data_IF_617764600646
#
_entry.id   IF_617764600646
#
_cell.length_a   1.000
_cell.length_b   1.000
_cell.length_c   1.000
_cell.angle_alpha   90.00
_cell.angle_beta   90.00
_cell.angle_gamma   90.00
#
_symmetry.space_group_name_H-M   'P 1'
#
loop_
_entity.id
_entity.type
_entity.pdbx_description
1 polymer ?
#
# COMPACT_ATOMS: atom_id res chain seq x y z
N UNK A 1 -25.67 3.78 17.19
CA UNK A 1 -24.39 4.63 15.82
C UNK A 1 -24.71 3.88 14.33
N UNK A 2 -24.75 4.28 13.57
CA UNK A 2 -24.79 4.05 12.35
C UNK A 2 -23.19 3.33 12.28
N UNK A 3 -22.79 2.56 11.63
CA UNK A 3 -21.47 2.23 11.36
C UNK A 3 -21.23 2.74 9.65
N UNK A 4 -20.34 4.18 9.65
CA UNK A 4 -20.27 4.69 8.39
C UNK A 4 -19.01 3.68 8.00
N UNK A 5 -18.85 3.06 6.57
CA UNK A 5 -17.90 2.65 5.88
C UNK A 5 -16.52 3.27 5.49
N UNK A 6 -15.59 3.03 5.20
CA UNK A 6 -14.73 3.61 4.94
C UNK A 6 -15.10 4.28 3.31
N UNK A 7 -15.62 3.40 3.00
CA UNK A 7 -16.31 3.90 1.33
C UNK A 7 -16.92 5.05 1.38
N UNK A 8 -18.17 5.02 2.31
CA UNK A 8 -18.92 6.34 2.97
C UNK A 8 -18.36 7.27 3.37
N UNK A 9 -17.25 7.40 4.42
CA UNK A 9 -16.61 8.70 4.21
C UNK A 9 -15.75 8.82 2.91
N UNK A 10 -14.98 8.35 2.28
CA UNK A 10 -14.50 8.91 1.54
C UNK A 10 -15.65 9.54 0.13
N UNK A 11 -16.25 8.72 -0.04
CA UNK A 11 -17.29 9.69 -1.00
C UNK A 11 -18.13 10.73 -0.71
N UNK A 12 -18.24 10.89 0.90
CA UNK A 12 -18.66 12.04 1.26
C UNK A 12 -17.17 13.04 1.27
N UNK A 13 -16.17 12.90 1.34
CA UNK A 13 -15.35 13.88 0.99
C UNK A 13 -15.06 14.31 -0.23
N UNK A 14 -14.79 13.24 -1.31
CA UNK A 14 -15.41 13.66 -2.55
C UNK A 14 -16.81 14.96 -3.12
N UNK A 15 -17.52 14.76 -2.02
CA UNK A 15 -18.83 15.13 -2.56
C UNK A 15 -18.40 16.60 -1.90
N UNK A 16 -18.22 16.78 -0.83
CA UNK A 16 -18.12 18.20 0.33
C UNK A 16 -16.62 18.70 0.48
N UNK A 17 -16.15 18.16 0.20
CA UNK A 17 -14.62 18.75 0.57
C UNK A 17 -13.67 18.48 -0.46
N UNK A 18 -13.89 17.93 -1.57
CA UNK A 18 -13.57 17.80 -2.93
C UNK A 18 -12.54 17.24 -3.23
N UNK A 19 -12.63 15.71 -2.31
CA UNK A 19 -11.23 15.17 -2.61
C UNK A 19 -11.45 14.39 -4.13
N UNK A 20 -10.28 14.26 -4.64
CA UNK A 20 -10.21 13.76 -5.86
C UNK A 20 -10.90 12.06 -5.70
N UNK A 21 -11.74 11.86 -6.44
CA UNK A 21 -12.16 10.12 -6.83
C UNK A 21 -11.23 8.97 -7.14
N UNK A 22 -10.39 9.74 -7.64
CA UNK A 22 -9.36 8.61 -8.79
C UNK A 22 -8.35 8.53 -7.00
N UNK A 23 -7.96 9.68 -6.44
CA UNK A 23 -7.76 9.45 -4.93
C UNK A 23 -7.97 8.57 -3.71
N UNK A 24 -9.56 8.91 -3.67
CA UNK A 24 -10.44 8.26 -3.27
C UNK A 24 -10.05 6.69 -3.19
N UNK A 25 -10.33 6.36 -4.63
CA UNK A 25 -10.58 5.20 -5.14
C UNK A 25 -8.87 4.08 -4.54
N UNK A 26 -7.58 5.15 -4.55
CA UNK A 26 -6.04 4.41 -4.50
C UNK A 26 -6.22 4.17 -3.12
N UNK A 27 -6.94 5.09 -2.45
CA UNK A 27 -7.03 4.78 -0.69
C UNK A 27 -7.79 3.54 -0.53
N UNK A 28 -9.00 3.39 -1.20
CA UNK A 28 -9.76 2.52 -0.86
C UNK A 28 -8.95 0.95 -1.35
N UNK A 29 -8.36 0.86 -2.60
CA UNK A 29 -7.43 -0.39 -3.05
C UNK A 29 -6.35 -0.27 -1.62
N UNK A 30 -5.34 0.82 -1.29
CA UNK A 30 -4.42 0.06 -0.07
C UNK A 30 -5.69 -0.46 0.82
N UNK A 31 -6.58 0.06 1.11
CA UNK A 31 -7.11 -0.59 2.53
C UNK A 31 -7.50 -1.92 2.12
N UNK A 32 -8.08 -2.35 0.96
CA UNK A 32 -8.16 -3.49 0.61
C UNK A 32 -7.10 -4.59 0.68
N UNK A 33 -5.99 -4.41 0.29
CA UNK A 33 -4.63 -4.71 -0.02
C UNK A 33 -4.38 -5.11 1.80
N UNK A 34 -4.75 -4.18 2.53
CA UNK A 34 -4.56 -4.34 4.40
C UNK A 34 -5.11 -5.02 4.62
N UNK A 35 -6.63 -5.76 4.44
CA UNK A 35 -7.54 -6.59 4.62
C UNK A 35 -6.63 -7.92 4.38
N UNK A 36 -6.34 -8.08 3.13
CA UNK A 36 -5.56 -9.42 2.40
C UNK A 36 -4.46 -9.58 3.38
N UNK A 37 -3.45 -8.70 3.40
CA UNK A 37 -2.16 -9.06 3.96
C UNK A 37 -2.45 -9.28 5.71
N UNK A 38 -3.73 -8.70 6.22
CA UNK A 38 -3.84 -9.08 7.61
C UNK A 38 -4.10 -10.66 7.39
N UNK A 39 -5.09 -10.99 6.93
CA UNK A 39 -5.20 -12.39 6.52
C UNK A 39 -3.92 -13.27 5.84
N UNK A 40 -2.72 -13.09 5.17
CA UNK A 40 -1.64 -13.79 5.27
C UNK A 40 -1.08 -13.73 6.36
N UNK A 41 -1.03 -12.82 7.36
CA UNK A 41 -0.46 -12.50 8.47
C UNK A 41 -1.10 -13.53 9.44
N UNK A 42 -2.33 -13.90 9.44
CA UNK A 42 -3.20 -14.21 10.66
C UNK A 42 -2.92 -15.76 10.00
N UNK A 43 -3.12 -16.26 9.09
CA UNK A 43 -2.88 -17.97 8.68
C UNK A 43 -1.40 -18.01 8.84
N UNK A 44 -0.23 -17.42 9.23
CA UNK A 44 0.76 -17.73 9.02
C UNK A 44 1.37 -18.01 7.65
N UNK A 45 2.64 -17.85 7.16
CA UNK A 45 2.97 -18.39 5.64
C UNK A 45 3.21 -19.91 5.30
N UNK A 46 1.94 -20.42 6.08
CA UNK A 46 2.21 -21.95 6.21
C UNK A 46 2.75 -22.65 7.26
N UNK A 47 1.88 -23.25 8.53
CA UNK A 47 2.74 -23.74 9.41
C UNK A 47 3.69 -24.71 8.93
N UNK A 48 4.58 -24.92 8.78
CA UNK A 48 5.68 -25.75 8.61
C UNK A 48 6.61 -26.50 9.71
N UNK A 49 6.37 -26.83 10.58
CA UNK A 49 7.35 -27.48 11.71
C UNK A 49 8.88 -27.81 11.48
N UNK A 50 9.39 -27.06 11.25
CA UNK A 50 11.23 -27.04 11.54
C UNK A 50 11.88 -26.07 11.56
N UNK A 51 13.18 -25.94 12.55
CA UNK A 51 13.84 -24.94 13.62
C UNK A 51 14.76 -24.25 12.29
N UNK A 52 14.29 -24.57 10.86
CA UNK A 52 15.04 -23.40 10.10
C UNK A 52 13.98 -22.42 9.41
N UNK A 53 13.15 -22.42 9.92
CA UNK A 53 11.45 -21.79 9.12
C UNK A 53 11.35 -21.00 9.61
N UNK A 54 11.75 -19.67 10.12
CA UNK A 54 11.72 -18.79 10.73
C UNK A 54 12.02 -17.46 9.90
N UNK A 55 13.09 -17.23 9.92
CA UNK A 55 13.40 -16.29 8.56
C UNK A 55 13.27 -16.95 7.37
N UNK A 56 12.64 -17.91 6.91
CA UNK A 56 12.29 -18.08 5.21
C UNK A 56 10.66 -18.10 5.11
N UNK A 57 10.02 -17.66 6.50
CA UNK A 57 8.66 -17.57 6.57
C UNK A 57 8.28 -15.83 6.57
N UNK A 58 8.92 -14.92 7.32
CA UNK A 58 9.28 -13.83 7.68
C UNK A 58 9.66 -13.22 5.61
N UNK A 59 10.54 -13.82 5.01
CA UNK A 59 10.74 -13.68 3.91
C UNK A 59 9.67 -13.64 2.72
N UNK A 60 8.88 -15.12 3.32
CA UNK A 60 7.91 -15.34 2.30
C UNK A 60 6.55 -14.29 2.68
N UNK A 61 6.57 -13.58 3.42
CA UNK A 61 5.50 -13.03 4.17
C UNK A 61 5.95 -11.50 3.27
N UNK A 62 6.76 -10.64 3.25
CA UNK A 62 6.99 -9.81 2.94
C UNK A 62 7.15 -9.58 0.72
N UNK A 63 7.46 -10.83 0.65
CA UNK A 63 7.37 -11.06 -0.56
C UNK A 63 5.63 -11.22 -1.12
N UNK A 64 5.02 -12.04 -0.43
CA UNK A 64 3.24 -11.72 -0.60
C UNK A 64 2.77 -10.72 -0.71
N UNK A 65 3.50 -9.96 0.72
CA UNK A 65 2.69 -8.52 1.14
C UNK A 65 3.19 -7.48 -0.31
N UNK A 66 4.45 -7.30 -0.52
CA UNK A 66 4.75 -6.43 -2.07
C UNK A 66 3.52 -7.13 -2.72
N UNK A 67 3.94 -8.21 -3.45
CA UNK A 67 3.01 -8.83 -4.74
C UNK A 67 1.41 -8.59 -4.47
N UNK A 68 0.71 -8.65 -3.16
CA UNK A 68 -0.70 -7.85 -3.20
C UNK A 68 -0.47 -6.36 -3.75
N UNK A 69 0.14 -5.57 -2.75
CA UNK A 69 0.55 -4.49 -2.90
C UNK A 69 0.57 -3.91 -4.62
N UNK A 70 1.64 -4.41 -5.02
CA UNK A 70 2.27 -4.26 -5.89
C UNK A 70 1.06 -4.17 -7.41
N UNK A 71 0.52 -5.49 -7.47
CA UNK A 71 -0.56 -5.84 -8.06
C UNK A 71 -1.75 -5.16 -8.19
N UNK A 72 -2.01 -4.82 -6.95
CA UNK A 72 -3.54 -4.06 -6.74
C UNK A 72 -3.41 -2.66 -6.96
N UNK A 73 -2.94 -1.72 -6.80
CA UNK A 73 -2.29 -0.14 -6.71
C UNK A 73 -1.66 -0.11 -8.30
N UNK A 74 -1.45 -0.99 -9.18
CA UNK A 74 -0.69 -0.82 -10.90
C UNK A 74 -2.41 -1.24 -11.14
N UNK A 75 -2.81 -2.11 -10.96
CA UNK A 75 -4.38 -2.88 -11.76
C UNK A 75 -5.54 -1.32 -11.49
N UNK A 76 -5.31 -0.41 -10.26
CA UNK A 76 -6.37 0.11 -9.64
C UNK A 76 -6.76 1.32 -11.24
N UNK A 77 -5.69 1.40 -11.87
CA UNK A 77 -5.92 2.20 -12.48
C UNK A 77 -5.73 3.55 -13.01
N UNK A 78 -4.90 4.14 -11.66
CA UNK A 78 -4.70 5.74 -11.41
C UNK A 78 -3.29 5.68 -10.89
N UNK A 79 -2.62 4.65 -10.65
CA UNK A 79 -1.34 4.75 -10.52
C UNK A 79 -0.17 4.34 -11.58
N UNK A 80 0.82 5.19 -11.93
CA UNK A 80 1.54 5.35 -12.76
C UNK A 80 3.26 4.82 -12.50
N UNK A 81 3.08 4.77 -11.30
CA UNK A 81 4.34 3.52 -10.78
C UNK A 81 4.10 3.89 -9.25
N UNK A 82 4.89 2.50 -9.08
CA UNK A 82 5.13 2.52 -7.81
C UNK A 82 6.36 1.84 -6.95
N UNK A 83 6.48 2.36 -6.02
CA UNK A 83 8.18 2.06 -5.10
C UNK A 83 7.70 1.95 -3.85
N UNK A 84 8.79 0.37 -3.41
CA UNK A 84 8.74 -0.50 -2.89
C UNK A 84 10.03 -0.32 -1.82
N UNK A 85 9.92 -0.91 -0.47
CA UNK A 85 10.68 -0.98 0.46
C UNK A 85 11.74 -2.32 -0.07
N UNK A 86 11.02 -3.54 -1.12
CA UNK A 86 11.37 -4.49 -1.23
C UNK A 86 11.98 -4.64 -2.60
N UNK A 87 11.67 -3.55 -3.19
CA UNK A 87 12.33 -3.22 -4.37
C UNK A 87 13.27 -2.22 -4.44
N UNK A 88 14.57 -2.78 -5.60
CA UNK A 88 15.80 -1.87 -5.81
C UNK A 88 14.93 -0.60 -6.94
N UNK A 89 14.02 -0.74 -8.02
CA UNK A 89 13.26 0.00 -8.80
C UNK A 89 12.04 0.23 -8.55
N UNK A 90 11.82 1.20 -8.84
CA UNK A 90 10.32 1.64 -8.98
C UNK A 90 9.46 0.92 -10.39
N UNK A 91 8.33 0.41 -10.13
CA UNK A 91 7.78 -0.50 -11.28
C UNK A 91 6.80 0.20 -11.94
N UNK A 92 6.48 0.62 -12.83
CA UNK A 92 5.58 1.48 -13.85
C UNK A 92 4.53 0.49 -14.48
N UNK A 93 3.50 1.34 -14.14
CA UNK A 93 2.39 0.61 -14.87
C UNK A 93 2.60 0.60 -16.79
N UNK A 94 1.93 -0.62 -16.88
CA UNK A 94 1.59 -1.19 -19.01
C UNK A 94 0.40 0.14 -19.02
N UNK A 95 0.78 1.08 -19.27
CA UNK A 95 -0.36 2.11 -19.68
C UNK A 95 -0.03 3.16 -20.77
N UNK A 96 -0.60 3.45 -21.75
CA UNK A 96 -1.21 4.47 -22.57
C UNK A 96 -1.42 5.84 -22.43
N UNK A 97 -1.76 5.62 -21.31
CA UNK A 97 -2.87 6.97 -20.61
C UNK A 97 -1.89 7.40 -19.43
N UNK A 98 -2.26 8.75 -19.24
CA UNK A 98 -1.76 9.32 -18.22
C UNK A 98 -2.17 8.94 -16.85
N UNK A 99 -1.65 8.50 -15.61
CA UNK A 99 -1.91 8.02 -14.02
C UNK A 99 -1.62 9.31 -13.92
N UNK A 100 -2.37 10.06 -12.83
CA UNK A 100 -1.92 10.70 -11.81
C UNK A 100 -0.75 10.48 -10.64
N UNK A 101 -1.06 9.77 -10.32
CA UNK A 101 -0.29 9.36 -9.10
C UNK A 101 0.61 8.70 -9.06
N UNK A 102 1.88 8.25 -7.87
CA UNK A 102 2.81 7.80 -7.52
C UNK A 102 2.35 7.20 -6.21
N UNK A 103 2.87 5.66 -5.88
CA UNK A 103 2.74 5.66 -4.72
C UNK A 103 3.99 4.65 -3.69
N UNK A 104 4.78 5.22 -3.09
CA UNK A 104 5.70 4.45 -1.98
C UNK A 104 5.24 3.56 -1.18
N UNK A 105 5.83 2.48 -0.75
CA UNK A 105 4.98 1.60 0.36
C UNK A 105 5.80 0.96 1.04
N UNK A 106 6.28 0.42 2.39
CA UNK A 106 6.64 -0.72 3.26
C UNK A 106 5.64 -1.44 3.20
N UNK A 107 5.66 -2.71 2.26
CA UNK A 107 4.46 -3.84 2.59
C UNK A 107 4.35 -5.03 3.83
N UNK A 108 5.31 -4.52 4.75
CA UNK A 108 5.49 -5.19 6.14
C UNK A 108 6.42 -5.01 6.82
N UNK A 109 6.56 -3.58 7.33
CA UNK A 109 7.09 -2.87 8.35
C UNK A 109 7.08 -3.39 9.56
N UNK A 110 8.30 -3.91 10.02
CA UNK A 110 8.66 -4.56 11.08
C UNK A 110 8.69 -5.57 11.08
N UNK A 111 8.39 -6.52 9.99
CA UNK A 111 8.44 -7.98 9.58
C UNK A 111 8.85 -9.25 10.77
N UNK A 112 10.57 -8.15 11.04
CA UNK A 112 11.35 -8.86 11.72
C UNK A 112 10.65 -9.22 13.52
N UNK A 113 9.63 -8.72 13.59
CA UNK A 113 8.86 -8.19 15.14
C UNK A 113 7.86 -10.23 15.09
N UNK A 114 7.83 -10.17 13.84
CA UNK A 114 6.54 -11.52 13.51
C UNK A 114 7.05 -12.74 15.27
N UNK A 115 7.85 -13.16 14.81
CA UNK A 115 8.72 -14.44 14.88
C UNK A 115 8.10 -14.05 17.07
N UNK A 116 8.22 -13.01 17.45
CA UNK A 116 7.78 -12.57 18.88
C UNK A 116 6.53 -11.51 19.24
N UNK A 117 5.45 -11.90 17.97
CA UNK A 117 3.95 -11.39 17.99
C UNK A 117 3.89 -10.23 18.62
N UNK A 118 4.88 -9.22 17.87
CA UNK A 118 4.94 -7.53 18.13
C UNK A 118 4.23 -7.20 16.96
N UNK A 119 3.30 -5.96 16.78
CA UNK A 119 2.72 -5.59 15.72
C UNK A 119 3.61 -5.06 14.79
N UNK A 120 3.32 -5.20 13.94
CA UNK A 120 3.33 -4.84 12.31
C UNK A 120 2.70 -3.96 11.24
N UNK A 121 3.08 -3.86 10.22
CA UNK A 121 2.18 -2.79 9.40
C UNK A 121 2.64 -2.56 7.98
N UNK A 122 1.67 -2.15 7.17
CA UNK A 122 2.20 -1.62 5.79
C UNK A 122 2.22 -0.15 6.02
N UNK A 123 3.37 0.77 5.60
CA UNK A 123 3.16 2.17 5.79
C UNK A 123 3.20 2.16 3.78
N UNK A 124 2.47 3.91 3.53
CA UNK A 124 2.36 3.95 2.45
C UNK A 124 2.42 5.75 2.01
N UNK A 125 2.93 6.12 1.37
CA UNK A 125 2.76 7.75 0.87
C UNK A 125 2.26 7.89 -0.32
N UNK A 126 1.07 8.74 -1.27
CA UNK A 126 1.06 8.80 -2.65
C UNK A 126 1.10 10.25 -2.81
N UNK A 127 1.98 10.28 -4.16
CA UNK A 127 2.53 11.29 -4.33
C UNK A 127 2.17 12.09 -5.15
N UNK A 128 1.93 12.95 -6.21
CA UNK A 128 1.42 13.50 -7.29
C UNK A 128 2.34 12.90 -8.67
N UNK A 129 2.21 12.34 -9.55
CA UNK A 129 2.87 12.00 -10.64
C UNK A 129 3.06 13.65 -11.64
N UNK A 130 4.50 13.41 -11.47
CA UNK A 130 5.70 14.53 -12.37
C UNK A 130 4.68 14.77 -13.66
N UNK A 131 4.39 14.03 -14.39
CA UNK A 131 4.53 13.67 -15.58
C UNK A 131 3.14 14.24 -16.21
N UNK A 132 2.89 15.19 -16.93
CA UNK A 132 1.86 15.72 -18.05
C UNK A 132 1.28 14.66 -18.77
N UNK A 133 2.42 14.03 -19.44
CA UNK A 133 1.44 13.02 -20.05
C UNK A 133 1.95 11.56 -20.01
N UNK A 134 1.67 10.29 -20.80
CA UNK A 134 1.97 8.95 -20.05
C UNK A 134 3.55 8.49 -20.07
N UNK A 135 4.42 9.54 -20.35
CA UNK A 135 5.66 8.63 -19.84
C UNK A 135 6.01 8.35 -18.45
N UNK A 136 6.58 6.96 -18.50
CA UNK A 136 7.05 6.54 -17.66
C UNK A 136 7.83 6.94 -16.84
N UNK A 137 7.12 6.61 -15.27
CA UNK A 137 8.23 7.06 -14.21
C UNK A 137 9.40 6.76 -13.96
N UNK A 138 10.39 7.30 -13.51
CA UNK A 138 11.71 6.60 -13.38
C UNK A 138 11.73 6.94 -11.08
N UNK A 139 12.59 6.17 -10.78
CA UNK A 139 12.84 6.23 -9.58
C UNK A 139 13.16 7.43 -8.73
N UNK A 140 13.93 8.77 -9.82
CA UNK A 140 14.05 10.27 -9.56
C UNK A 140 13.16 10.92 -9.66
N UNK A 141 11.62 10.52 -10.24
CA UNK A 141 10.24 10.77 -9.74
C UNK A 141 9.38 10.42 -8.31
N UNK A 142 9.90 10.35 -7.45
CA UNK A 142 9.81 9.39 -6.16
C UNK A 142 10.61 9.94 -5.50
N UNK A 143 11.63 11.16 -5.70
CA UNK A 143 12.37 11.96 -4.56
C UNK A 143 11.66 13.36 -4.66
N UNK A 144 10.40 13.35 -3.65
CA UNK A 144 9.98 14.71 -4.22
C UNK A 144 9.81 15.24 -2.79
N UNK A 145 9.71 16.62 -2.59
CA UNK A 145 9.47 16.72 -1.07
C UNK A 145 8.38 16.40 -0.40
N UNK A 146 8.54 16.22 1.14
CA UNK A 146 7.35 15.83 1.80
C UNK A 146 5.82 16.59 1.89
N UNK A 147 5.74 17.70 1.48
CA UNK A 147 4.95 18.66 1.20
C UNK A 147 4.21 18.29 0.23
N UNK A 148 4.70 17.67 -0.78
CA UNK A 148 4.00 17.29 -2.11
C UNK A 148 3.05 16.17 -1.70
N UNK A 149 3.35 15.49 -0.71
CA UNK A 149 1.97 14.03 -0.38
C UNK A 149 0.72 14.41 -0.51
N UNK A 150 -0.13 13.70 -1.23
CA UNK A 150 -1.22 13.71 -0.92
C UNK A 150 -2.27 13.06 -0.36
N UNK A 151 -1.79 11.89 0.38
CA UNK A 151 -2.51 11.24 1.69
C UNK A 151 -1.14 10.78 2.07
N UNK A 152 -0.99 10.25 3.07
CA UNK A 152 -0.10 8.95 3.73
C UNK A 152 -0.52 8.65 4.98
N UNK A 153 0.35 7.35 4.85
CA UNK A 153 -0.74 6.53 6.37
C UNK A 153 -0.22 5.04 6.54
N UNK A 154 -0.54 4.35 7.69
CA UNK A 154 -0.37 3.33 7.64
C UNK A 154 -1.55 2.64 8.24
N UNK A 155 -1.43 0.80 8.07
CA UNK A 155 -1.95 -0.08 8.16
C UNK A 155 -1.61 -1.06 9.48
N UNK A 156 -2.01 -1.01 10.81
CA UNK A 156 -1.47 -2.07 11.45
C UNK A 156 -1.88 -3.43 11.87
N UNK A 157 -1.22 -4.17 11.84
CA UNK A 157 -1.77 -5.64 12.14
C UNK A 157 -1.24 -6.58 13.44
N UNK A 158 -2.67 -6.65 14.07
CA UNK A 158 -2.69 -6.84 15.03
C UNK A 158 -4.47 -7.47 16.00
N UNK A 159 -4.45 -7.44 17.06
CA UNK A 159 -5.99 -8.24 17.26
C UNK A 159 -7.39 -7.65 16.72
N UNK A 160 -7.12 -5.87 16.22
CA UNK A 160 -7.91 -5.50 15.33
C UNK A 160 -6.89 -5.17 14.04
N UNK A 161 -7.30 -5.12 12.98
CA UNK A 161 -6.52 -4.27 12.10
C UNK A 161 -7.20 -3.00 11.50
N UNK A 162 -5.99 -2.06 12.00
CA UNK A 162 -6.50 -0.38 11.67
C UNK A 162 -5.25 0.23 11.12
N UNK A 163 -6.40 1.21 9.78
CA UNK A 163 -5.72 2.30 9.34
C UNK A 163 -5.99 3.60 9.95
N UNK A 164 -4.45 4.12 9.77
CA UNK A 164 -4.46 5.29 10.56
C UNK A 164 -3.86 6.10 8.64
N UNK A 165 -5.05 7.21 8.20
CA UNK A 165 -4.75 8.28 7.06
C UNK A 165 -4.55 9.75 7.13
N UNK A 166 -3.62 10.61 6.90
CA UNK A 166 -3.48 11.53 6.27
C UNK A 166 -3.61 12.06 5.25
#
# INVERSE_FOLDING_TARGET
MQQITLSDMLANEVKTNGLDEKLARLIETVAACGVEISSEVACGAGMAGSENVQGEEQKKLDVISNDIVTKAVLESGVVAACASEEMDHCVAADCTDRRPYLICYDPLDGSSNIDINVSIGTIFSILPNPHEDATAPQDADFLQPGDRQLAAGYIMYGPQTQMALT
#
